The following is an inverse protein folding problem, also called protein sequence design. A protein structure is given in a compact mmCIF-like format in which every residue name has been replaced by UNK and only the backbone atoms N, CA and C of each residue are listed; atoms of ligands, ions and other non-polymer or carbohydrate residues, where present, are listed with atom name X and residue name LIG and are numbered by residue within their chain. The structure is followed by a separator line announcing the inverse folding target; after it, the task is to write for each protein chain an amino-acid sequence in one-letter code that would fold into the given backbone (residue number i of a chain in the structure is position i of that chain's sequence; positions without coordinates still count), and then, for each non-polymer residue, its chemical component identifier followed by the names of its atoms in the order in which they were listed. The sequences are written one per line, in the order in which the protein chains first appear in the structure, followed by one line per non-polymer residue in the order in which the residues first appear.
data_IF_584195082963
#
_entry.id   IF_584195082963
#
_cell.length_a   1.000
_cell.length_b   1.000
_cell.length_c   1.000
_cell.angle_alpha   90.00
_cell.angle_beta   90.00
_cell.angle_gamma   90.00
#
_symmetry.space_group_name_H-M   'P 1'
#
loop_
_entity.id
_entity.type
_entity.pdbx_description
1 polymer ?
#
# COMPACT_ATOMS: atom_id res chain seq x y z
N UNK A 1 -17.10 5.87 -37.33
CA UNK A 1 -15.75 5.19 -37.30
C UNK A 1 -16.42 3.79 -37.29
N UNK A 2 -16.64 3.07 -38.47
CA UNK A 2 -17.70 1.99 -38.65
C UNK A 2 -16.84 0.74 -37.39
N UNK A 3 -17.70 0.05 -36.20
CA UNK A 3 -17.28 -0.89 -35.70
C UNK A 3 -16.66 -2.18 -36.35
N UNK A 4 -16.03 -2.38 -36.92
CA UNK A 4 -15.60 -3.62 -36.91
C UNK A 4 -16.39 -5.01 -36.45
N UNK A 5 -17.37 -5.29 -37.32
CA UNK A 5 -17.98 -6.46 -37.56
C UNK A 5 -16.89 -7.62 -37.50
N UNK A 6 -16.49 -8.59 -36.18
CA UNK A 6 -15.78 -9.48 -36.62
C UNK A 6 -16.34 -10.60 -36.77
N UNK A 7 -16.57 -10.81 -38.08
CA UNK A 7 -16.92 -11.96 -38.82
C UNK A 7 -16.29 -12.87 -38.24
N UNK A 8 -16.88 -14.16 -37.86
CA UNK A 8 -16.35 -15.50 -37.12
C UNK A 8 -15.63 -14.98 -35.49
N UNK A 9 -16.52 -14.93 -34.84
CA UNK A 9 -16.37 -15.60 -32.99
C UNK A 9 -17.14 -17.05 -33.16
N UNK A 10 -17.03 -17.96 -32.62
CA UNK A 10 -17.77 -18.76 -31.96
C UNK A 10 -18.62 -18.26 -31.11
N UNK A 11 -20.01 -18.50 -31.28
CA UNK A 11 -20.81 -17.06 -30.92
C UNK A 11 -21.86 -18.07 -29.11
N UNK A 12 -20.38 -18.80 -28.55
CA UNK A 12 -21.01 -19.29 -27.64
C UNK A 12 -21.00 -18.20 -26.22
N UNK A 13 -22.32 -18.38 -26.16
CA UNK A 13 -23.00 -17.91 -24.92
C UNK A 13 -22.24 -16.80 -23.75
N UNK A 14 -21.78 -18.01 -23.18
CA UNK A 14 -20.33 -18.12 -21.89
C UNK A 14 -19.23 -17.63 -22.49
N UNK A 15 -18.99 -17.50 -23.51
CA UNK A 15 -17.24 -16.59 -24.04
C UNK A 15 -17.86 -15.30 -23.96
N UNK A 16 -19.12 -14.96 -24.49
CA UNK A 16 -19.21 -13.30 -24.59
C UNK A 16 -19.49 -12.96 -23.42
N UNK A 17 -20.19 -13.69 -22.57
CA UNK A 17 -20.62 -13.14 -21.01
C UNK A 17 -18.97 -12.74 -20.64
N UNK A 18 -18.22 -13.64 -20.35
CA UNK A 18 -16.83 -13.38 -20.18
C UNK A 18 -16.15 -12.64 -20.57
N UNK A 19 -16.45 -12.64 -22.23
CA UNK A 19 -15.64 -11.21 -22.55
C UNK A 19 -16.45 -9.93 -22.38
N UNK A 20 -17.81 -9.70 -22.02
CA UNK A 20 -18.28 -8.55 -21.37
C UNK A 20 -17.31 -8.10 -20.31
N UNK A 21 -17.62 -9.24 -19.19
CA UNK A 21 -17.34 -8.92 -17.82
C UNK A 21 -15.15 -8.83 -17.88
N UNK A 22 -15.06 -9.65 -18.37
CA UNK A 22 -13.42 -9.17 -18.65
C UNK A 22 -13.54 -7.29 -19.22
N UNK A 23 -14.03 -7.14 -19.97
CA UNK A 23 -14.07 -5.58 -20.47
C UNK A 23 -14.40 -4.77 -19.99
N UNK A 24 -15.54 -5.08 -18.27
CA UNK A 24 -15.60 -4.50 -17.56
C UNK A 24 -15.09 -4.02 -16.46
N UNK A 25 -14.34 -4.88 -15.92
CA UNK A 25 -13.15 -5.33 -15.27
C UNK A 25 -11.81 -4.16 -15.76
N UNK A 26 -11.57 -4.22 -17.21
CA UNK A 26 -10.56 -3.61 -17.84
C UNK A 26 -11.11 -1.92 -17.47
N UNK A 27 -12.20 -1.77 -17.85
CA UNK A 27 -12.75 -0.41 -17.97
C UNK A 27 -12.77 0.03 -16.34
N UNK A 28 -12.97 -0.26 -15.21
CA UNK A 28 -13.42 -0.43 -14.09
C UNK A 28 -11.64 0.27 -13.35
N UNK A 29 -10.49 -0.92 -13.69
CA UNK A 29 -9.70 -0.32 -13.43
C UNK A 29 -8.44 0.67 -14.14
N UNK A 30 -8.98 0.55 -15.75
CA UNK A 30 -8.27 2.00 -16.08
C UNK A 30 -9.11 3.19 -15.99
N UNK A 31 -10.15 3.42 -15.46
CA UNK A 31 -11.16 4.95 -15.05
C UNK A 31 -10.37 4.95 -13.74
N UNK A 32 -9.17 4.25 -13.10
CA UNK A 32 -8.59 4.60 -11.89
C UNK A 32 -7.51 6.11 -12.30
N UNK A 33 -7.46 7.00 -12.14
CA UNK A 33 -6.55 8.51 -11.99
C UNK A 33 -5.19 8.53 -11.65
N UNK A 34 -4.63 8.73 -12.36
CA UNK A 34 -2.82 8.80 -12.23
C UNK A 34 -2.87 9.71 -11.44
N UNK A 35 -2.05 9.10 -10.02
CA UNK A 35 -1.72 9.67 -8.87
C UNK A 35 -1.84 8.91 -7.63
N UNK A 36 -3.08 8.52 -7.81
CA UNK A 36 -3.84 7.68 -6.23
C UNK A 36 -3.33 6.72 -5.68
N UNK A 37 -3.23 6.14 -4.39
CA UNK A 37 -2.40 4.88 -4.29
C UNK A 37 -4.02 3.49 -4.70
N UNK A 38 -3.35 2.46 -4.68
CA UNK A 38 -4.81 1.55 -5.18
C UNK A 38 -5.56 1.34 -4.09
N UNK A 39 -6.61 1.54 -4.58
CA UNK A 39 -7.92 1.04 -3.61
C UNK A 39 -8.42 -0.33 -3.92
N UNK A 40 -7.50 -1.03 -2.66
CA UNK A 40 -7.34 -2.67 -2.61
C UNK A 40 -9.15 -2.53 -2.60
N UNK A 41 -9.43 -2.19 -1.46
CA UNK A 41 -11.11 -2.63 -1.09
C UNK A 41 -11.89 -2.40 -1.89
N UNK A 42 -11.74 -1.00 -2.63
CA UNK A 42 -12.38 -0.78 -3.90
C UNK A 42 -12.46 -2.28 -5.22
N UNK A 43 -11.43 -2.39 -5.24
CA UNK A 43 -10.98 -3.94 -6.27
C UNK A 43 -11.31 -4.84 -5.58
N UNK A 44 -11.76 -5.02 -4.34
CA UNK A 44 -12.21 -6.39 -3.85
C UNK A 44 -13.63 -6.30 -3.86
N UNK A 45 -14.13 -5.20 -3.63
CA UNK A 45 -15.55 -5.36 -4.12
C UNK A 45 -16.02 -5.43 -5.66
N UNK A 46 -14.98 -4.80 -6.52
CA UNK A 46 -15.43 -5.07 -8.20
C UNK A 46 -15.55 -6.68 -8.03
N UNK A 47 -14.40 -7.37 -7.51
CA UNK A 47 -13.98 -8.87 -7.83
C UNK A 47 -15.16 -9.56 -6.96
N UNK A 48 -15.89 -9.02 -5.80
CA UNK A 48 -17.12 -9.44 -5.37
C UNK A 48 -18.22 -9.59 -6.12
N UNK A 49 -18.45 -8.44 -6.62
CA UNK A 49 -19.72 -8.45 -7.68
C UNK A 49 -19.73 -9.00 -8.80
N UNK A 50 -17.97 -9.56 -9.49
CA UNK A 50 -17.96 -9.87 -10.54
C UNK A 50 -18.31 -11.34 -10.73
N UNK A 51 -17.61 -11.82 -9.21
CA UNK A 51 -17.36 -13.44 -8.95
C UNK A 51 -18.58 -14.09 -8.25
N UNK A 52 -19.55 -12.94 -7.43
CA UNK A 52 -20.51 -13.52 -6.51
C UNK A 52 -20.32 -14.09 -5.24
N UNK A 53 -18.79 -13.55 -4.76
CA UNK A 53 -18.19 -14.67 -3.70
C UNK A 53 -17.40 -13.70 -2.80
N UNK A 54 -17.20 -14.08 -1.73
CA UNK A 54 -16.67 -13.00 -1.09
C UNK A 54 -14.96 -13.35 -1.57
N UNK A 55 -14.24 -11.86 -1.05
CA UNK A 55 -12.84 -11.95 -1.70
C UNK A 55 -12.07 -11.04 -0.45
N UNK A 56 -11.01 -12.13 -1.01
CA UNK A 56 -9.96 -11.58 0.33
C UNK A 56 -8.52 -11.43 -0.93
N UNK A 57 -7.98 -10.44 0.08
CA UNK A 57 -6.79 -10.06 -1.15
C UNK A 57 -5.95 -10.01 -0.15
N UNK A 58 -4.80 -10.73 0.04
CA UNK A 58 -3.92 -11.40 1.22
C UNK A 58 -2.45 -11.12 0.60
N UNK A 59 -1.48 -10.21 1.19
CA UNK A 59 -0.43 -10.20 0.82
C UNK A 59 0.58 -11.31 1.44
N UNK A 60 2.07 -11.87 0.87
CA UNK A 60 2.29 -12.91 0.93
C UNK A 60 3.09 -12.76 2.46
N UNK A 61 3.10 -11.95 3.06
CA UNK A 61 3.37 -11.51 4.76
C UNK A 61 2.05 -11.95 5.76
N UNK A 62 1.12 -12.46 4.75
CA UNK A 62 -0.36 -12.29 4.93
C UNK A 62 -0.96 -11.29 5.99
N UNK A 63 -0.52 -10.11 5.55
CA UNK A 63 -1.25 -8.93 5.73
C UNK A 63 -2.58 -8.68 4.99
N UNK A 64 -3.59 -8.29 5.01
CA UNK A 64 -5.12 -8.45 4.40
C UNK A 64 -4.73 -6.69 3.83
N UNK A 65 -4.55 -6.95 2.36
CA UNK A 65 -4.37 -6.19 1.31
C UNK A 65 -6.17 -5.22 1.63
N UNK A 66 -7.13 -5.97 1.23
CA UNK A 66 -8.16 -5.74 0.96
C UNK A 66 -9.16 -6.54 1.38
N UNK A 67 -10.82 -6.21 1.42
CA UNK A 67 -11.47 -8.07 1.40
C UNK A 67 -13.10 -7.36 1.20
N UNK A 68 -13.89 -7.81 0.16
CA UNK A 68 -15.40 -7.74 0.50
C UNK A 68 -16.15 -8.63 0.41
N UNK A 69 -17.32 -8.71 1.21
CA UNK A 69 -18.22 -10.04 1.34
C UNK A 69 -19.75 -9.52 0.47
N UNK A 70 -20.12 -10.22 -0.20
CA UNK A 70 -21.52 -10.54 -0.58
C UNK A 70 -22.38 -10.57 0.99
N UNK A 71 -23.44 -9.23 0.00
CA UNK A 71 -23.97 -8.27 1.22
C UNK A 71 -24.80 -8.74 2.05
N UNK A 72 -24.90 -10.04 2.46
CA UNK A 72 -25.44 -10.89 3.67
C UNK A 72 -24.92 -11.59 4.54
N UNK A 73 -23.49 -11.92 4.03
CA UNK A 73 -22.80 -13.12 4.86
C UNK A 73 -21.53 -12.09 5.84
N UNK A 74 -21.24 -12.67 7.12
CA UNK A 74 -20.58 -12.21 8.43
C UNK A 74 -20.37 -12.88 9.14
N UNK A 75 -19.31 -13.00 9.50
CA UNK A 75 -18.39 -14.08 10.38
C UNK A 75 -17.55 -12.94 11.32
N UNK A 76 -18.19 -14.07 12.57
CA UNK A 76 -17.19 -13.07 13.73
C UNK A 76 -15.89 -13.05 13.92
N UNK A 77 -15.14 -14.84 13.62
CA UNK A 77 -14.18 -14.82 13.83
C UNK A 77 -13.33 -14.35 12.11
N UNK A 78 -13.71 -14.06 11.13
CA UNK A 78 -12.79 -13.72 9.97
C UNK A 78 -13.11 -12.28 10.64
N UNK A 79 -13.82 -11.26 11.18
CA UNK A 79 -14.00 -10.09 11.07
C UNK A 79 -13.09 -9.64 12.07
N UNK A 80 -12.39 -10.52 13.73
CA UNK A 80 -11.53 -10.32 14.13
C UNK A 80 -10.43 -10.35 13.45
N UNK A 81 -9.74 -11.33 12.33
CA UNK A 81 -9.07 -11.24 11.64
C UNK A 81 -8.68 -9.73 10.60
N UNK A 82 -9.61 -9.52 10.28
CA UNK A 82 -10.18 -8.51 9.49
C UNK A 82 -9.67 -6.91 10.53
N UNK A 83 -10.35 -6.93 11.50
CA UNK A 83 -10.04 -5.65 12.41
C UNK A 83 -8.26 -5.92 12.84
N UNK A 84 -7.86 -6.75 13.15
CA UNK A 84 -6.55 -7.18 13.10
C UNK A 84 -5.46 -6.84 11.99
N UNK A 85 -6.06 -7.18 10.67
CA UNK A 85 -5.42 -6.78 9.61
C UNK A 85 -4.09 -7.79 8.71
N UNK A 86 -4.62 -8.79 9.76
CA UNK A 86 -3.69 -10.25 9.36
C UNK A 86 -3.97 -11.39 9.25
N UNK A 87 -3.89 -12.30 8.45
CA UNK A 87 -4.23 -14.16 8.54
C UNK A 87 -3.29 -14.88 9.31
N UNK A 88 -3.88 -15.85 10.21
CA UNK A 88 -2.78 -16.71 10.90
C UNK A 88 -1.98 -17.24 10.22
N UNK A 89 -0.79 -17.39 10.98
CA UNK A 89 0.40 -17.60 10.25
C UNK A 89 0.44 -18.83 9.62
N UNK A 90 -0.45 -19.59 10.09
CA UNK A 90 -0.48 -21.32 9.67
C UNK A 90 -1.02 -21.33 8.30
N UNK A 91 -2.04 -20.43 8.66
CA UNK A 91 -3.11 -20.17 7.17
C UNK A 91 -2.32 -19.61 6.26
N UNK A 92 -1.22 -18.44 6.69
CA UNK A 92 -0.38 -18.21 5.62
C UNK A 92 0.26 -18.72 5.28
N UNK A 93 1.23 -19.88 5.92
CA UNK A 93 2.58 -20.57 5.52
C UNK A 93 1.37 -21.68 4.27
N UNK A 94 0.08 -21.78 5.03
CA UNK A 94 -0.20 -23.09 3.79
C UNK A 94 -0.89 -22.25 2.59
N UNK A 95 -1.54 -21.18 2.82
CA UNK A 95 -1.85 -20.91 1.23
C UNK A 95 -0.61 -20.66 0.33
N UNK A 96 0.73 -20.03 0.80
CA UNK A 96 2.18 -19.65 0.63
C UNK A 96 2.57 -20.99 -0.45
N UNK A 97 1.57 -22.54 0.04
CA UNK A 97 2.66 -23.48 -0.47
C UNK A 97 2.03 -23.43 -2.49
N UNK A 98 0.87 -22.94 -2.37
CA UNK A 98 -0.02 -23.31 -3.52
C UNK A 98 0.70 -22.33 -4.84
N UNK A 99 1.30 -23.17 -5.99
CA UNK A 99 1.54 -22.34 -6.68
C UNK A 99 1.12 -22.55 -8.10
N UNK A 100 -0.47 -22.29 -8.16
CA UNK A 100 -1.54 -22.47 -9.35
C UNK A 100 -2.93 -22.53 -8.21
N UNK A 101 -3.58 -22.34 -8.88
CA UNK A 101 -5.54 -21.96 -8.43
C UNK A 101 -5.26 -23.38 -7.98
N UNK A 102 -6.14 -23.65 -6.72
CA UNK A 102 -6.60 -24.69 -6.13
C UNK A 102 -7.51 -24.06 -5.67
N UNK A 103 -9.02 -25.13 -6.24
CA UNK A 103 -9.97 -25.69 -5.34
C UNK A 103 -9.90 -26.52 -4.16
N UNK A 104 -10.74 -25.71 -2.69
CA UNK A 104 -10.31 -26.72 -1.36
C UNK A 104 -11.99 -26.17 -1.28
N UNK A 105 -12.37 -27.41 -0.70
CA UNK A 105 -13.84 -27.52 -0.29
C UNK A 105 -13.84 -27.28 1.53
N UNK A 106 -12.86 -28.32 1.85
CA UNK A 106 -12.56 -28.52 3.29
C UNK A 106 -12.13 -27.11 3.86
N UNK A 107 -11.03 -26.09 3.47
CA UNK A 107 -10.32 -24.73 3.52
C UNK A 107 -11.75 -24.04 3.49
N UNK A 108 -12.38 -23.98 3.09
CA UNK A 108 -13.65 -23.43 3.37
C UNK A 108 -14.37 -22.74 4.42
N UNK A 109 -14.22 -23.91 5.66
CA UNK A 109 -14.96 -24.07 6.75
C UNK A 109 -13.73 -23.95 8.11
N UNK A 110 -12.49 -23.19 7.84
CA UNK A 110 -11.38 -23.07 8.46
C UNK A 110 -11.58 -22.66 9.63
N UNK A 111 -12.47 -21.12 9.61
CA UNK A 111 -12.84 -20.29 10.25
C UNK A 111 -14.38 -19.47 10.18
N UNK A 112 -15.05 -20.67 10.34
CA UNK A 112 -16.41 -20.63 10.26
C UNK A 112 -16.79 -20.51 11.63
N UNK A 113 -17.96 -19.54 11.90
CA UNK A 113 -18.61 -19.53 13.44
C UNK A 113 -19.34 -20.74 13.60
N UNK A 114 -19.06 -20.97 14.59
CA UNK A 114 -20.25 -22.28 15.09
C UNK A 114 -21.19 -22.62 14.69
N UNK A 115 -22.16 -23.20 14.05
CA UNK A 115 -23.71 -23.05 13.30
C UNK A 115 -23.79 -24.54 12.91
N UNK A 116 -25.08 -24.72 13.32
CA UNK A 116 -25.64 -26.42 13.57
C UNK A 116 -25.10 -26.97 12.16
N UNK A 117 -25.59 -25.60 11.09
CA UNK A 117 -25.64 -26.24 9.53
C UNK A 117 -24.84 -25.80 8.83
N UNK A 118 -23.66 -25.68 8.39
CA UNK A 118 -22.84 -25.10 7.34
C UNK A 118 -23.74 -25.37 6.29
N UNK A 119 -23.40 -23.74 5.44
CA UNK A 119 -24.41 -24.34 4.31
C UNK A 119 -22.67 -24.46 3.00
N UNK A 120 -22.99 -25.45 2.05
CA UNK A 120 -21.94 -25.78 1.03
C UNK A 120 -21.54 -24.42 0.58
N UNK A 121 -19.63 -24.61 0.84
CA UNK A 121 -19.18 -23.71 0.84
C UNK A 121 -17.80 -23.72 -0.08
N UNK A 122 -17.54 -23.14 -0.74
CA UNK A 122 -16.34 -23.80 -2.37
C UNK A 122 -14.90 -22.33 -1.86
N UNK A 123 -14.13 -22.21 -1.77
CA UNK A 123 -12.64 -21.97 -1.91
C UNK A 123 -11.83 -21.97 -2.66
N UNK A 124 -11.81 -20.97 -3.35
CA UNK A 124 -10.45 -20.90 -4.06
C UNK A 124 -9.21 -20.31 -3.84
N UNK A 125 -8.11 -20.71 -4.09
CA UNK A 125 -6.36 -20.09 -4.07
C UNK A 125 -6.13 -19.80 -5.21
N UNK A 126 -6.18 -18.62 -5.55
CA UNK A 126 -5.69 -17.97 -6.48
C UNK A 126 -4.01 -17.11 -6.25
N UNK A 127 -2.84 -17.86 -6.83
CA UNK A 127 -1.91 -17.58 -6.46
C UNK A 127 -1.53 -15.97 -7.04
N UNK A 128 -1.31 -14.64 -6.22
CA UNK A 128 -0.77 -13.72 -6.94
C UNK A 128 0.66 -13.59 -7.42
N UNK A 129 1.18 -13.37 -9.17
CA UNK A 129 2.47 -13.00 -8.99
C UNK A 129 2.70 -11.81 -10.11
N UNK A 130 4.20 -11.27 -9.85
CA UNK A 130 4.52 -10.25 -10.83
C UNK A 130 5.89 -10.55 -11.01
N UNK A 131 6.26 -10.25 -12.19
CA UNK A 131 7.39 -9.87 -12.25
C UNK A 131 8.43 -11.41 -11.90
N UNK A 132 7.78 -12.79 -11.91
CA UNK A 132 8.26 -13.75 -11.46
C UNK A 132 8.25 -14.01 -10.32
N UNK A 133 7.81 -13.08 -9.59
CA UNK A 133 7.97 -13.18 -7.91
C UNK A 133 6.31 -13.55 -7.33
N UNK A 134 6.22 -14.56 -6.22
CA UNK A 134 4.88 -14.24 -5.84
C UNK A 134 4.98 -12.83 -4.81
N UNK A 135 3.57 -12.07 -5.10
CA UNK A 135 3.28 -10.76 -4.24
C UNK A 135 2.21 -11.35 -3.05
N UNK A 136 1.58 -12.62 -3.56
CA UNK A 136 0.39 -12.81 -2.25
C UNK A 136 -0.64 -13.91 -2.88
N UNK A 137 -2.05 -14.02 -2.53
CA UNK A 137 -2.92 -14.50 -2.65
C UNK A 137 -4.27 -14.11 -2.92
N UNK A 138 -5.11 -14.08 -4.00
CA UNK A 138 -6.22 -14.06 -3.80
C UNK A 138 -7.39 -14.89 -3.32
N UNK A 139 -8.01 -14.96 -2.53
CA UNK A 139 -8.79 -16.03 -1.79
C UNK A 139 -10.42 -15.50 -2.40
N UNK A 140 -11.28 -16.61 -2.83
CA UNK A 140 -12.61 -16.24 -3.27
C UNK A 140 -13.20 -17.55 -2.39
N UNK A 141 -14.12 -17.05 -2.28
CA UNK A 141 -15.25 -17.78 -1.22
C UNK A 141 -16.96 -18.10 -1.35
N UNK A 142 -17.01 -18.86 -2.10
CA UNK A 142 -18.62 -18.91 -3.14
C UNK A 142 -19.25 -19.83 -2.43
N UNK A 143 -20.67 -19.71 -1.81
CA UNK A 143 -21.46 -20.27 -1.21
C UNK A 143 -22.45 -20.95 -2.49
N UNK A 144 -22.96 -22.32 -1.74
CA UNK A 144 -23.96 -22.79 -2.51
C UNK A 144 -23.67 -22.97 -4.34
N UNK A 145 -23.01 -22.60 -5.03
CA UNK A 145 -22.78 -22.93 -6.04
C UNK A 145 -20.99 -23.02 -6.28
N UNK A 146 -20.53 -24.14 -6.86
CA UNK A 146 -19.56 -24.29 -7.54
C UNK A 146 -18.84 -23.52 -8.36
N UNK A 147 -17.23 -23.34 -8.28
CA UNK A 147 -16.66 -22.28 -9.62
C UNK A 147 -16.85 -23.35 -10.93
N UNK A 148 -17.17 -22.46 -12.08
CA UNK A 148 -17.14 -22.68 -13.46
C UNK A 148 -15.51 -22.65 -13.96
N UNK A 149 -15.05 -23.42 -15.04
CA UNK A 149 -13.83 -23.07 -15.79
C UNK A 149 -13.92 -21.48 -16.12
N UNK A 150 -15.02 -20.82 -16.74
CA UNK A 150 -15.48 -19.82 -16.84
C UNK A 150 -14.51 -18.65 -15.46
N UNK A 151 -15.38 -18.71 -14.40
CA UNK A 151 -14.71 -18.21 -13.18
C UNK A 151 -13.35 -18.55 -13.04
N UNK A 152 -12.66 -19.48 -13.05
CA UNK A 152 -11.37 -19.71 -12.95
C UNK A 152 -10.45 -18.50 -14.50
N UNK A 153 -10.67 -19.09 -15.19
CA UNK A 153 -10.27 -17.76 -16.41
C UNK A 153 -10.59 -15.98 -15.78
N UNK A 154 -11.50 -15.74 -15.28
CA UNK A 154 -11.83 -14.65 -14.62
C UNK A 154 -11.02 -14.46 -13.26
N UNK A 155 -11.51 -15.38 -12.43
CA UNK A 155 -10.15 -14.99 -11.31
C UNK A 155 -8.90 -14.97 -11.33
N UNK A 156 -7.92 -15.98 -12.33
CA UNK A 156 -6.74 -15.60 -12.71
C UNK A 156 -6.27 -14.46 -13.45
N UNK A 157 -7.12 -13.98 -14.35
CA UNK A 157 -6.99 -12.78 -15.13
C UNK A 157 -7.04 -11.70 -13.97
N UNK A 158 -8.30 -11.63 -13.04
CA UNK A 158 -8.00 -10.60 -11.70
C UNK A 158 -6.87 -10.68 -11.21
N UNK A 159 -6.74 -12.29 -10.54
CA UNK A 159 -5.07 -11.88 -9.88
C UNK A 159 -4.05 -11.62 -10.47
N UNK A 160 -3.81 -11.81 -12.13
CA UNK A 160 -2.82 -10.75 -12.57
C UNK A 160 -3.14 -9.72 -12.73
N UNK A 161 -4.36 -8.83 -12.85
CA UNK A 161 -4.51 -7.63 -12.86
C UNK A 161 -4.05 -6.72 -11.27
N UNK A 162 -4.16 -7.35 -10.30
CA UNK A 162 -3.94 -6.89 -9.18
C UNK A 162 -2.47 -7.45 -8.79
N UNK A 163 -1.78 -8.15 -9.49
CA UNK A 163 -0.49 -8.27 -9.30
C UNK A 163 -0.02 -7.19 -9.69
N UNK A 164 -0.55 -6.70 -10.73
CA UNK A 164 -0.05 -5.42 -11.60
C UNK A 164 0.12 -3.99 -10.91
N UNK A 165 -0.84 -3.91 -9.83
CA UNK A 165 -1.41 -2.65 -8.89
C UNK A 165 -0.86 -3.06 -7.93
N UNK A 166 -0.25 -4.00 -7.41
CA UNK A 166 0.73 -4.14 -6.14
C UNK A 166 2.21 -3.86 -6.76
N UNK A 167 2.40 -4.05 -7.89
CA UNK A 167 3.76 -3.96 -8.45
C UNK A 167 4.14 -2.42 -8.89
N UNK A 168 2.78 -1.90 -8.94
CA UNK A 168 2.86 -0.52 -9.53
C UNK A 168 3.07 0.17 -8.11
N UNK A 169 2.28 0.27 -7.16
CA UNK A 169 2.26 0.51 -6.20
C UNK A 169 3.68 0.41 -5.33
N UNK A 170 4.67 -0.95 -5.14
CA UNK A 170 5.75 -0.69 -5.04
C UNK A 170 6.64 -0.12 -5.67
N UNK A 171 6.66 0.15 -6.76
CA UNK A 171 7.47 1.02 -7.89
C UNK A 171 7.52 2.55 -7.42
N UNK A 172 6.35 2.90 -7.03
CA UNK A 172 5.41 4.57 -6.69
C UNK A 172 6.04 5.04 -5.51
N UNK A 173 5.90 3.75 -4.46
CA UNK A 173 6.76 3.74 -2.99
C UNK A 173 8.25 4.01 -3.12
N UNK A 174 8.81 3.30 -3.92
CA UNK A 174 10.78 3.22 -4.14
C UNK A 174 10.66 5.07 -4.83
N UNK A 175 9.95 5.13 -5.91
CA UNK A 175 10.15 6.35 -6.62
C UNK A 175 9.97 7.74 -5.40
N UNK A 176 9.23 7.36 -4.57
CA UNK A 176 8.53 8.72 -3.57
C UNK A 176 9.54 8.38 -2.69
N UNK A 177 10.44 7.69 -2.01
CA UNK A 177 11.19 7.62 -1.03
C UNK A 177 12.69 8.18 -2.02
N UNK A 178 12.97 7.21 -3.11
CA UNK A 178 14.03 7.83 -3.77
C UNK A 178 14.10 9.55 -3.78
N UNK A 179 12.91 9.82 -4.29
CA UNK A 179 12.97 11.07 -4.71
C UNK A 179 12.81 12.17 -2.90
N UNK A 180 12.39 11.49 -1.70
CA UNK A 180 12.49 12.35 -0.76
C UNK A 180 14.01 12.15 -0.41
N UNK A 181 14.66 11.15 -0.79
CA UNK A 181 16.57 10.86 -0.36
C UNK A 181 17.09 11.86 -1.01
N UNK A 182 16.91 11.78 -2.32
CA UNK A 182 17.41 13.12 -3.36
C UNK A 182 17.23 14.40 -3.01
N UNK A 183 16.03 15.01 -1.91
CA UNK A 183 15.83 15.78 -1.63
C UNK A 183 16.79 16.37 -0.54
N UNK A 184 16.69 15.19 0.27
CA UNK A 184 17.54 15.27 1.24
C UNK A 184 19.23 15.55 0.78
N UNK A 185 19.12 15.09 0.48
CA UNK A 185 21.28 14.70 -0.32
C UNK A 185 21.26 16.42 -0.96
N UNK A 186 20.24 16.75 -1.84
CA UNK A 186 20.25 18.28 -2.55
C UNK A 186 20.28 19.23 -1.24
N UNK A 187 19.34 19.27 -0.35
CA UNK A 187 19.61 20.17 0.84
C UNK A 187 20.81 20.18 1.62
N UNK A 188 20.95 19.17 1.94
CA UNK A 188 22.60 18.74 2.69
C UNK A 188 23.85 19.28 2.06
N UNK A 189 24.02 19.21 0.80
CA UNK A 189 24.97 19.92 -0.26
C UNK A 189 24.70 21.26 -0.34
N UNK A 190 23.78 21.45 0.08
CA UNK A 190 23.36 23.30 0.23
C UNK A 190 23.95 24.16 1.50
N UNK A 191 24.32 22.97 2.30
CA UNK A 191 24.80 24.13 3.41
C UNK A 191 26.14 23.89 3.32
N UNK A 192 26.71 24.77 4.05
CA UNK A 192 28.35 24.75 4.52
C UNK A 192 28.80 24.07 5.30
N UNK A 193 29.61 23.68 5.48
CA UNK A 193 30.37 23.16 6.97
C UNK A 193 29.73 22.89 8.08
N UNK A 194 30.24 25.02 8.17
CA UNK A 194 29.43 25.25 9.63
C UNK A 194 27.83 26.04 9.69
N UNK A 195 27.19 25.76 8.68
CA UNK A 195 26.08 25.80 8.68
C UNK A 195 25.18 23.82 8.75
N UNK A 196 25.99 22.94 8.57
CA UNK A 196 25.54 21.70 8.64
C UNK A 196 25.96 21.67 10.34
N UNK A 197 27.28 21.92 10.71
CA UNK A 197 27.37 21.69 12.33
C UNK A 197 26.36 22.29 13.14
N UNK A 198 26.07 23.52 12.85
CA UNK A 198 24.95 24.26 13.65
C UNK A 198 23.56 23.40 13.64
N UNK A 199 23.13 22.84 12.14
CA UNK A 199 21.87 22.05 12.22
C UNK A 199 21.79 20.73 12.77
N UNK A 200 23.40 20.37 13.23
CA UNK A 200 23.50 18.66 14.04
C UNK A 200 23.01 19.77 15.21
N UNK A 201 24.16 20.97 15.72
CA UNK A 201 23.66 20.80 17.26
C UNK A 201 22.23 21.42 17.92
N UNK A 202 20.89 21.82 16.72
CA UNK A 202 20.00 22.25 17.04
C UNK A 202 19.11 21.11 16.92
N UNK A 203 19.18 20.51 16.26
CA UNK A 203 18.28 19.04 16.63
C UNK A 203 18.76 18.42 17.64
N UNK A 204 20.07 18.21 17.80
CA UNK A 204 20.71 17.32 19.04
C UNK A 204 20.45 18.07 20.50
N UNK A 205 20.35 19.02 20.18
CA UNK A 205 19.37 20.31 21.65
C UNK A 205 17.59 20.00 21.63
N UNK A 206 17.42 20.17 20.67
CA UNK A 206 15.75 19.13 20.48
C UNK A 206 15.48 18.03 21.01
N UNK A 207 16.19 17.37 20.23
CA UNK A 207 15.94 16.04 21.23
C UNK A 207 14.48 15.23 20.47
N UNK A 208 13.89 16.06 19.67
CA UNK A 208 12.54 15.80 18.89
C UNK A 208 12.81 16.59 17.21
N UNK A 209 11.61 15.61 16.86
CA UNK A 209 11.25 16.35 15.72
C UNK A 209 10.78 17.51 15.21
N UNK A 210 10.27 17.98 15.86
CA UNK A 210 9.77 19.86 16.76
C UNK A 210 10.20 19.97 17.86
N UNK A 211 10.52 21.41 17.64
CA UNK A 211 10.22 22.08 19.23
C UNK A 211 10.70 23.98 18.81
N UNK A 212 11.37 24.55 19.59
CA UNK A 212 11.62 25.93 19.91
C UNK A 212 13.28 26.40 19.62
N UNK A 213 13.78 26.85 18.89
CA UNK A 213 15.04 27.15 19.18
C UNK A 213 15.48 28.47 18.77
N UNK A 214 16.61 28.68 19.69
CA UNK A 214 16.75 30.65 20.10
C UNK A 214 17.94 30.62 19.29
N UNK A 215 18.29 30.71 17.80
CA UNK A 215 19.37 30.90 17.37
C UNK A 215 20.51 32.07 17.78
N UNK A 216 20.33 33.06 19.46
CA UNK A 216 21.55 33.42 19.40
C UNK A 216 22.73 32.41 20.41
N UNK A 217 21.22 31.51 21.54
CA UNK A 217 22.05 30.29 22.24
C UNK A 217 22.77 29.52 21.54
N UNK A 218 22.28 29.27 20.54
CA UNK A 218 22.83 27.90 19.80
C UNK A 218 24.14 28.84 18.89
N UNK A 219 24.47 29.83 18.54
CA UNK A 219 25.70 30.85 17.75
C UNK A 219 26.31 30.60 19.05
N UNK A 220 26.23 31.25 20.32
CA UNK A 220 26.97 31.53 20.93
C UNK A 220 28.03 29.97 21.92
N UNK A 221 26.97 28.42 21.51
CA UNK A 221 27.50 27.31 22.10
C UNK A 221 28.29 26.75 20.97
N UNK A 222 27.92 27.07 19.57
CA UNK A 222 28.89 26.94 18.27
C UNK A 222 29.80 27.17 17.87
N UNK A 223 29.94 28.56 18.41
CA UNK A 223 31.03 29.72 18.13
C UNK A 223 30.94 29.80 16.34
N UNK A 224 29.73 30.32 16.27
CA UNK A 224 29.42 30.78 14.69
C UNK A 224 28.17 32.04 14.89
N UNK A 225 28.59 33.01 13.81
CA UNK A 225 27.15 34.29 13.87
C UNK A 225 25.67 33.55 13.55
N UNK A 226 24.61 34.39 14.33
CA UNK A 226 23.36 34.00 14.42
C UNK A 226 23.11 33.95 12.69
N UNK A 227 23.97 34.54 11.70
CA UNK A 227 23.41 34.11 10.51
C UNK A 227 23.89 33.22 9.95
N UNK A 228 24.62 32.39 10.31
CA UNK A 228 24.87 31.07 9.82
C UNK A 228 23.83 30.01 10.17
N UNK A 229 23.33 30.44 11.91
CA UNK A 229 22.05 30.10 11.65
C UNK A 229 21.14 30.02 11.48
N UNK A 230 20.58 30.78 10.97
CA UNK A 230 19.31 31.79 10.03
C UNK A 230 19.33 31.19 8.71
N UNK A 231 20.67 30.91 7.78
CA UNK A 231 20.53 31.10 6.65
C UNK A 231 20.47 29.49 5.80
N UNK A 232 21.02 28.87 7.80
CA UNK A 232 20.59 27.04 7.30
C UNK A 232 19.58 27.04 7.65
N UNK A 233 18.83 27.67 8.60
CA UNK A 233 17.33 27.18 8.40
C UNK A 233 16.49 27.73 7.32
N UNK A 234 16.75 28.94 6.75
CA UNK A 234 16.33 29.26 5.56
C UNK A 234 16.04 28.30 4.13
N UNK A 235 17.43 27.93 4.17
CA UNK A 235 17.69 26.50 3.01
C UNK A 235 17.50 25.85 3.47
N UNK A 236 16.92 24.81 5.01
CA UNK A 236 16.46 23.93 4.74
C UNK A 236 14.71 24.09 4.78
N UNK A 237 14.27 25.09 4.98
CA UNK A 237 12.48 25.25 5.12
C UNK A 237 12.62 25.60 3.33
N UNK A 238 13.44 26.30 2.24
CA UNK A 238 13.22 26.27 0.90
C UNK A 238 13.35 25.24 0.15
N UNK A 239 14.20 23.93 0.77
CA UNK A 239 14.31 22.95 0.74
C UNK A 239 12.90 21.73 0.72
N UNK A 240 11.76 21.87 1.92
CA UNK A 240 10.80 21.87 1.75
C UNK A 240 10.96 20.51 3.42
N UNK A 241 12.26 20.72 4.18
CA UNK A 241 12.31 19.89 5.26
C UNK A 241 12.23 19.90 5.98
N UNK A 242 12.25 21.39 6.75
CA UNK A 242 11.59 21.60 7.77
C UNK A 242 10.40 22.93 7.42
N UNK A 243 9.39 23.01 7.86
CA UNK A 243 8.85 24.29 8.38
C UNK A 243 9.34 25.37 9.76
N UNK A 244 9.35 26.36 9.32
CA UNK A 244 9.43 27.44 10.34
C UNK A 244 8.48 28.77 10.42
N UNK A 245 7.89 28.57 11.79
CA UNK A 245 7.78 29.76 12.59
C UNK A 245 7.87 30.62 13.40
N UNK A 246 8.78 32.28 12.75
CA UNK A 246 8.92 32.94 14.17
C UNK A 246 7.67 33.31 14.95
N UNK A 247 8.49 33.12 16.37
CA UNK A 247 7.94 33.37 17.98
C UNK A 247 8.30 34.99 18.09
N UNK A 248 9.19 35.95 17.38
CA UNK A 248 9.57 37.09 17.52
C UNK A 248 10.63 36.59 18.67
N UNK A 249 10.68 37.16 19.98
CA UNK A 249 12.15 37.00 20.97
C UNK A 249 11.63 35.67 21.89
N UNK A 250 11.14 34.98 21.62
CA UNK A 250 10.74 33.64 21.99
C UNK A 250 11.63 32.03 21.26
N UNK A 251 11.95 32.82 19.95
CA UNK A 251 12.64 31.99 19.23
C UNK A 251 11.73 31.98 17.74
N UNK A 252 12.18 30.79 16.98
CA UNK A 252 11.56 29.92 15.72
C UNK A 252 10.99 28.66 16.17
N UNK A 253 9.60 28.35 16.26
CA UNK A 253 9.65 26.92 16.14
C UNK A 253 9.99 25.91 14.57
N UNK A 254 10.56 24.94 14.65
CA UNK A 254 10.51 24.29 14.12
C UNK A 254 9.97 22.72 13.89
N UNK A 255 9.65 22.39 12.54
CA UNK A 255 9.09 20.86 12.87
C UNK A 255 9.87 20.20 11.58
N UNK A 256 10.37 19.39 11.93
CA UNK A 256 10.67 18.21 10.35
C UNK A 256 9.72 17.61 9.68
N UNK A 257 10.01 17.98 8.54
CA UNK A 257 8.97 17.40 7.48
C UNK A 257 9.58 16.12 7.03
N UNK A 258 10.73 15.91 6.87
CA UNK A 258 11.41 14.47 6.32
C UNK A 258 12.34 14.00 7.80
N UNK A 259 11.85 12.84 8.32
CA UNK A 259 12.65 12.20 9.32
C UNK A 259 13.81 11.81 8.53
N UNK A 260 14.25 11.43 7.15
CA UNK A 260 15.51 10.95 6.42
C UNK A 260 16.26 12.17 6.81
N UNK A 261 16.01 12.93 7.00
CA UNK A 261 16.87 14.11 7.18
C UNK A 261 17.80 14.16 8.37
N UNK A 262 17.15 13.79 9.88
CA UNK A 262 17.98 13.88 10.83
C UNK A 262 18.76 12.91 10.89
N UNK A 263 18.34 11.20 10.40
CA UNK A 263 18.72 9.93 9.96
C UNK A 263 20.21 10.75 9.53
N UNK A 264 20.44 10.97 7.74
CA UNK A 264 21.66 11.52 7.46
C UNK A 264 22.40 12.50 8.05
N UNK A 265 21.99 13.34 8.62
CA UNK A 265 22.71 14.28 9.91
C UNK A 265 23.48 13.66 11.13
N UNK A 266 22.76 12.34 11.50
CA UNK A 266 23.05 11.35 12.20
C UNK A 266 23.01 11.62 13.96
N UNK A 267 21.84 12.25 14.07
CA UNK A 267 21.67 13.22 15.29
C UNK A 267 20.36 12.28 15.76
N UNK A 268 19.48 11.71 15.28
CA UNK A 268 18.33 10.94 16.09
C UNK A 268 18.84 9.15 15.21
N UNK A 269 19.67 8.68 16.27
CA UNK A 269 19.46 7.05 15.96
C UNK A 269 18.01 6.65 16.37
N UNK A 270 17.50 5.32 15.58
CA UNK A 270 16.27 4.86 15.62
C UNK A 270 16.44 3.70 17.41
N UNK A 271 15.57 4.34 17.80
CA UNK A 271 15.45 2.76 18.98
C UNK A 271 14.61 1.95 18.09
#
# INVERSE_FOLDING_TARGET
MKSAEFSVIDDDPGLRELLEKTRQVGRALQSRWEGSKPDYNKLAKLLCDFSTANVYLIGRDGRILGHSWVSEYRSEEISSFLDEGYMPEAFVEKMNQHRETVLSESDAYLYDDDAKEAPEKYMLYIPIYGAAERLGTLILVRFFKPFSLKDLVMAEHLATLVGIEILHERTKNIEERSRERLVVQMAMRALSYSEVESVKHIFHELGSLEGVVIASKVADRVGVTRSVIVNALRKLESAGIIESRSLGMKGTFIKVLSPLFVEELGVLQKD
#
